data_IF_332098987311
#
_entry.id   IF_332098987311
#
_cell.length_a   1.000
_cell.length_b   1.000
_cell.length_c   1.000
_cell.angle_alpha   90.00
_cell.angle_beta   90.00
_cell.angle_gamma   90.00
#
_symmetry.space_group_name_H-M   'P 1'
#
loop_
_entity.id
_entity.type
_entity.pdbx_description
1 polymer ?
#
# COMPACT_ATOMS: atom_id res chain seq x y z
N UNK A 1 -1.73 -0.04 12.73
CA UNK A 1 -0.41 1.12 13.15
C UNK A 1 0.05 1.91 11.88
N UNK A 2 0.57 1.03 11.40
CA UNK A 2 1.38 1.17 9.88
C UNK A 2 0.33 1.74 9.01
N UNK A 3 -1.03 1.34 9.00
CA UNK A 3 -1.67 2.11 8.05
C UNK A 3 -2.07 3.19 8.49
N UNK A 4 -2.48 3.83 9.57
CA UNK A 4 -2.08 4.85 10.17
C UNK A 4 -1.31 5.60 10.13
N UNK A 5 0.16 5.15 10.04
CA UNK A 5 0.89 6.41 9.70
C UNK A 5 0.79 6.32 8.15
N UNK A 6 0.25 5.52 7.26
CA UNK A 6 0.28 5.62 5.83
C UNK A 6 -0.95 6.48 5.69
N UNK A 7 -1.60 6.27 6.19
CA UNK A 7 -2.98 8.03 6.06
C UNK A 7 -2.15 9.14 6.63
N UNK A 8 -1.89 9.61 7.07
CA UNK A 8 -0.44 10.55 7.77
C UNK A 8 0.64 11.17 6.76
N UNK A 9 1.19 9.90 6.14
CA UNK A 9 2.09 9.94 4.87
C UNK A 9 1.32 10.91 3.93
N UNK A 10 0.28 10.31 2.99
CA UNK A 10 -0.39 10.39 2.18
C UNK A 10 -1.22 11.61 1.89
N UNK A 11 -1.45 12.06 3.23
CA UNK A 11 -1.92 13.45 3.51
C UNK A 11 -0.77 14.87 3.32
N UNK A 12 -0.22 14.42 4.45
CA UNK A 12 0.83 15.46 4.71
C UNK A 12 2.36 15.86 3.88
N UNK A 13 2.21 14.71 3.20
CA UNK A 13 3.68 14.77 2.23
C UNK A 13 3.55 15.12 1.01
N UNK A 14 2.31 15.50 0.55
CA UNK A 14 2.01 16.63 -0.15
C UNK A 14 1.91 17.88 -0.02
N UNK A 15 1.40 18.26 1.12
CA UNK A 15 0.96 19.37 1.55
C UNK A 15 2.11 20.14 2.23
N UNK A 16 2.79 19.56 2.99
CA UNK A 16 4.63 19.87 3.04
C UNK A 16 5.77 20.56 1.83
N UNK A 17 5.14 19.32 0.67
CA UNK A 17 6.22 19.85 -0.08
C UNK A 17 5.60 20.81 -1.08
N UNK A 18 4.34 21.51 -0.78
CA UNK A 18 3.80 22.44 -1.76
C UNK A 18 4.60 23.34 -0.66
N UNK A 19 4.13 23.73 0.57
CA UNK A 19 4.66 24.60 1.18
C UNK A 19 6.06 25.06 1.06
N UNK A 20 6.83 23.84 1.00
CA UNK A 20 8.23 23.99 1.43
C UNK A 20 8.87 24.53 -0.13
N UNK A 21 8.40 24.34 -1.40
CA UNK A 21 8.66 24.57 -2.40
C UNK A 21 8.29 26.07 -2.95
N UNK A 22 7.02 26.49 -2.41
CA UNK A 22 6.82 27.69 -2.52
C UNK A 22 7.63 28.54 -2.25
N UNK A 23 7.98 28.47 -0.87
CA UNK A 23 9.24 29.28 -0.01
C UNK A 23 10.73 29.17 -0.68
N UNK A 24 10.76 28.06 -1.50
CA UNK A 24 12.23 27.97 -2.12
C UNK A 24 12.05 29.06 -3.36
N UNK A 25 10.95 28.72 -4.12
CA UNK A 25 11.17 29.46 -5.74
C UNK A 25 10.85 31.03 -4.86
N UNK A 26 9.88 31.75 -4.32
CA UNK A 26 9.95 33.08 -3.70
C UNK A 26 11.12 33.61 -3.79
N UNK A 27 11.74 32.66 -2.47
CA UNK A 27 13.16 33.13 -2.16
C UNK A 27 14.60 33.83 -2.78
N UNK A 28 14.21 32.35 -4.09
CA UNK A 28 15.32 32.35 -5.19
C UNK A 28 14.47 33.36 -6.24
N UNK A 29 13.51 33.76 -6.87
CA UNK A 29 13.28 34.59 -7.61
C UNK A 29 12.72 35.93 -7.52
N UNK A 30 12.51 36.45 -6.21
CA UNK A 30 12.15 37.90 -6.06
C UNK A 30 13.57 38.40 -4.62
N UNK A 31 14.20 37.40 -4.39
CA UNK A 31 14.94 37.86 -2.71
C UNK A 31 15.12 38.07 -2.08
N UNK A 32 13.24 37.59 -1.49
CA UNK A 32 12.51 38.30 -0.40
C UNK A 32 13.41 37.10 0.91
N UNK A 33 13.26 37.55 2.11
CA UNK A 33 13.30 36.90 2.93
C UNK A 33 12.76 35.70 3.41
N UNK A 34 13.16 34.73 4.38
CA UNK A 34 11.91 33.53 4.33
C UNK A 34 11.00 33.54 5.20
N UNK A 35 11.10 34.61 6.21
CA UNK A 35 9.83 34.95 6.77
C UNK A 35 8.51 35.87 6.18
N UNK A 36 8.88 36.75 4.94
CA UNK A 36 8.34 37.50 3.98
C UNK A 36 7.79 36.31 2.64
N UNK A 37 8.76 35.39 2.65
CA UNK A 37 8.08 34.55 1.49
C UNK A 37 7.32 33.50 2.17
N UNK A 38 7.20 33.20 3.37
CA UNK A 38 6.30 32.25 4.15
C UNK A 38 4.99 33.02 4.53
N UNK A 39 5.25 34.21 4.56
CA UNK A 39 3.85 35.07 4.62
C UNK A 39 3.23 34.95 3.45
N UNK A 40 3.65 35.14 2.37
CA UNK A 40 3.12 35.47 0.68
C UNK A 40 2.48 34.10 0.58
N UNK A 41 3.17 32.88 0.80
CA UNK A 41 2.87 31.74 0.41
C UNK A 41 1.85 30.97 1.49
N UNK A 42 1.33 31.97 2.81
CA UNK A 42 0.15 31.35 3.62
C UNK A 42 -0.79 32.72 3.10
N UNK A 43 -1.00 33.29 2.45
CA UNK A 43 -1.90 34.86 2.38
C UNK A 43 -2.54 34.23 0.96
N UNK A 44 -1.97 33.10 0.01
CA UNK A 44 -2.07 32.98 -1.51
C UNK A 44 -3.60 32.43 -1.66
N UNK A 45 -3.96 31.92 -1.32
CA UNK A 45 -5.44 31.62 -1.31
C UNK A 45 -6.79 32.31 -1.34
N UNK A 46 -6.04 34.05 -1.05
CA UNK A 46 -6.85 34.63 -1.17
C UNK A 46 -6.86 36.20 -2.41
N UNK A 47 -5.65 36.24 -2.60
CA UNK A 47 -5.32 37.59 -4.00
C UNK A 47 -4.74 36.59 -4.95
N UNK A 48 -5.69 37.33 -6.02
CA UNK A 48 -5.73 36.66 -7.86
C UNK A 48 -4.14 37.15 -8.23
N UNK A 49 -3.65 38.03 -7.39
CA UNK A 49 -2.10 39.07 -7.75
C UNK A 49 -0.90 37.44 -7.90
N UNK A 50 -1.12 36.52 -6.96
CA UNK A 50 -0.20 35.89 -7.30
C UNK A 50 -0.26 34.14 -8.06
N UNK A 51 -1.44 33.97 -9.14
CA UNK A 51 -2.01 33.23 -9.92
C UNK A 51 -0.97 32.40 -10.50
N UNK A 52 -0.10 33.84 -11.13
CA UNK A 52 1.14 33.00 -11.72
C UNK A 52 2.07 31.84 -11.34
N UNK A 53 2.23 32.60 -9.58
CA UNK A 53 3.60 32.16 -9.16
C UNK A 53 2.59 30.78 -8.93
N UNK A 54 1.84 30.45 -8.15
CA UNK A 54 0.81 28.82 -7.67
C UNK A 54 0.94 28.29 -9.50
N UNK A 55 0.66 28.48 -10.23
CA UNK A 55 0.62 27.80 -11.93
C UNK A 55 2.14 27.23 -11.58
N UNK A 56 3.01 28.18 -11.47
CA UNK A 56 4.58 27.83 -11.71
C UNK A 56 5.49 26.79 -10.84
N UNK A 57 4.55 26.69 -9.34
CA UNK A 57 4.58 25.91 -7.96
C UNK A 57 3.90 24.58 -8.36
N UNK A 58 2.67 24.64 -8.98
CA UNK A 58 2.45 23.41 -9.08
C UNK A 58 2.37 22.26 -10.50
N UNK A 59 3.05 23.50 -11.49
CA UNK A 59 3.56 22.64 -12.12
C UNK A 59 5.16 21.95 -12.17
N UNK A 60 5.93 22.77 -11.84
CA UNK A 60 6.68 21.81 -10.81
C UNK A 60 6.52 21.09 -9.72
N UNK A 61 5.82 21.13 -8.94
CA UNK A 61 5.68 19.93 -7.92
C UNK A 61 5.27 19.15 -8.53
N UNK A 62 4.07 19.20 -9.61
CA UNK A 62 3.73 17.66 -10.51
C UNK A 62 4.53 17.07 -11.45
N UNK A 63 5.17 18.09 -12.01
CA UNK A 63 6.39 17.33 -12.73
C UNK A 63 7.64 16.29 -11.92
N UNK A 64 7.85 16.72 -10.98
CA UNK A 64 8.50 16.22 -10.02
C UNK A 64 7.89 15.25 -8.79
N UNK A 65 6.69 15.16 -8.30
CA UNK A 65 6.46 13.84 -8.26
C UNK A 65 6.23 12.49 -9.01
N UNK A 66 6.29 13.41 -10.64
CA UNK A 66 6.30 12.02 -11.45
C UNK A 66 7.46 11.27 -11.24
N UNK A 67 8.69 12.52 -11.29
CA UNK A 67 10.00 11.87 -11.07
C UNK A 67 10.46 11.04 -9.66
N UNK A 68 9.56 11.59 -8.97
CA UNK A 68 9.94 10.54 -7.39
C UNK A 68 8.59 9.25 -7.59
N UNK A 69 8.00 9.24 -8.15
CA UNK A 69 6.69 8.04 -8.50
C UNK A 69 7.83 6.83 -9.28
N UNK A 70 8.31 7.52 -10.31
CA UNK A 70 9.37 6.80 -11.32
C UNK A 70 10.34 6.24 -10.59
N UNK A 71 10.81 6.44 -10.01
CA UNK A 71 12.32 6.41 -8.92
C UNK A 71 11.89 5.71 -7.85
N UNK A 72 10.91 5.52 -7.45
CA UNK A 72 10.11 4.25 -6.12
C UNK A 72 9.13 3.14 -6.88
N UNK A 73 8.72 3.16 -7.99
CA UNK A 73 8.26 2.13 -8.70
C UNK A 73 9.00 1.04 -9.36
N UNK A 74 9.84 1.64 -10.27
CA UNK A 74 11.25 1.12 -10.94
C UNK A 74 11.46 -0.20 -10.08
N UNK A 75 12.56 0.51 -8.89
CA UNK A 75 12.88 -1.06 -7.68
C UNK A 75 11.71 -1.31 -7.29
N UNK A 76 10.49 -1.13 -7.10
CA UNK A 76 9.24 -1.82 -6.51
C UNK A 76 9.16 -3.29 -7.34
N UNK A 77 8.42 -2.47 -8.48
CA UNK A 77 8.71 -3.88 -9.51
C UNK A 77 9.72 -4.79 -9.90
N UNK A 78 10.57 -4.39 -9.48
CA UNK A 78 12.12 -6.10 -9.47
C UNK A 78 12.37 -6.21 -8.06
N UNK A 79 12.00 -5.22 -7.31
CA UNK A 79 12.10 -5.96 -5.82
C UNK A 79 10.83 -6.91 -5.31
N UNK A 80 9.74 -6.69 -5.55
CA UNK A 80 8.61 -7.54 -5.18
C UNK A 80 8.36 -8.31 -5.75
N UNK A 81 8.64 -9.65 -6.47
CA UNK A 81 8.71 -10.51 -6.69
C UNK A 81 9.81 -11.29 -6.41
N UNK A 82 11.01 -10.38 -6.05
CA UNK A 82 12.38 -11.20 -5.02
C UNK A 82 11.76 -11.19 -3.86
N UNK A 83 11.13 -10.45 -3.19
CA UNK A 83 10.68 -10.43 -1.52
C UNK A 83 9.58 -11.28 -1.90
N UNK A 84 8.34 -11.16 -2.56
CA UNK A 84 7.96 -12.56 -2.22
C UNK A 84 8.62 -13.81 -2.56
N UNK A 85 9.66 -14.44 -3.62
CA UNK A 85 10.14 -15.77 -3.40
C UNK A 85 10.94 -16.17 -1.85
N UNK A 86 11.46 -14.46 -1.85
CA UNK A 86 12.23 -14.78 -0.34
C UNK A 86 11.49 -15.31 0.81
N UNK A 87 10.46 -14.70 0.78
CA UNK A 87 9.69 -15.19 2.22
C UNK A 87 9.04 -16.26 1.83
N UNK A 88 9.07 -16.90 0.74
CA UNK A 88 8.18 -18.30 0.37
C UNK A 88 9.27 -19.43 1.13
N UNK A 89 10.97 -19.02 0.42
CA UNK A 89 12.09 -19.34 0.64
C UNK A 89 12.27 -19.47 2.55
N UNK A 90 12.98 -18.60 2.94
CA UNK A 90 13.22 -17.89 4.63
C UNK A 90 12.46 -17.94 5.28
N UNK A 91 11.04 -18.13 5.06
CA UNK A 91 10.05 -17.75 6.34
C UNK A 91 9.53 -16.23 6.05
N UNK A 92 8.13 -16.11 6.75
CA UNK A 92 7.24 -15.15 6.29
C UNK A 92 7.53 -13.58 6.96
N UNK A 93 7.99 -14.35 8.49
CA UNK A 93 8.81 -12.63 9.69
C UNK A 93 9.75 -12.01 8.85
N UNK A 94 10.90 -12.62 8.45
CA UNK A 94 11.74 -11.80 7.67
C UNK A 94 11.66 -11.15 6.63
N UNK A 95 10.56 -11.26 5.62
CA UNK A 95 10.33 -10.11 4.30
C UNK A 95 9.22 -8.97 5.04
N UNK A 96 8.76 -9.44 6.40
CA UNK A 96 7.50 -8.41 6.69
C UNK A 96 8.05 -7.71 7.34
N UNK A 97 9.43 -8.00 8.31
CA UNK A 97 10.19 -6.69 9.05
C UNK A 97 11.06 -6.10 8.22
N UNK A 98 11.33 -6.64 7.11
CA UNK A 98 12.35 -5.83 5.87
C UNK A 98 11.47 -5.06 5.18
N UNK A 99 10.08 -5.21 4.95
CA UNK A 99 9.50 -4.07 4.46
C UNK A 99 9.28 -2.78 5.59
N UNK A 100 8.34 -2.89 6.26
CA UNK A 100 8.54 -2.02 7.29
C UNK A 100 9.41 -1.36 8.07
N UNK A 101 10.07 -2.11 7.96
CA UNK A 101 11.57 -1.19 8.26
C UNK A 101 12.25 -0.70 7.12
N UNK A 102 11.89 -0.43 6.08
CA UNK A 102 12.44 0.19 4.55
C UNK A 102 11.23 1.40 4.81
N UNK A 103 10.00 1.17 5.58
CA UNK A 103 9.14 2.32 5.54
C UNK A 103 9.51 3.05 6.56
N UNK A 104 9.86 2.78 7.49
CA UNK A 104 10.53 3.09 9.05
C UNK A 104 11.48 4.39 8.41
N UNK A 105 12.15 3.63 7.73
CA UNK A 105 13.46 4.90 7.43
C UNK A 105 12.95 6.36 6.56
N UNK A 106 11.93 5.24 5.64
CA UNK A 106 11.70 6.40 4.48
C UNK A 106 10.61 7.48 5.15
N UNK A 107 9.93 7.12 6.56
CA UNK A 107 9.33 8.33 7.41
C UNK A 107 10.44 8.91 8.47
N UNK A 108 11.83 8.60 8.55
CA UNK A 108 12.56 8.96 8.99
C UNK A 108 13.61 10.13 8.24
N UNK A 109 13.43 9.63 6.75
CA UNK A 109 13.42 10.78 5.87
C UNK A 109 12.32 12.16 6.05
N UNK A 110 11.32 11.76 5.47
CA UNK A 110 10.86 12.57 5.55
C UNK A 110 11.10 13.68 6.65
N UNK A 111 10.85 13.10 8.12
CA UNK A 111 11.34 13.87 9.37
C UNK A 111 12.76 14.64 9.30
N UNK A 112 13.69 14.33 8.49
CA UNK A 112 14.94 15.02 7.85
C UNK A 112 14.86 15.93 7.25
N UNK A 113 14.03 15.68 5.74
CA UNK A 113 13.69 16.90 5.23
C UNK A 113 12.10 17.50 5.30
N UNK A 114 11.90 17.89 6.92
CA UNK A 114 11.23 18.56 7.50
C UNK A 114 11.61 19.65 8.51
N UNK A 115 12.86 18.88 9.20
CA UNK A 115 13.69 19.47 10.15
C UNK A 115 14.94 20.25 8.94
N UNK A 116 15.41 19.92 7.75
CA UNK A 116 16.54 20.33 7.47
C UNK A 116 15.90 21.57 6.18
N UNK A 117 14.63 22.03 5.58
CA UNK A 117 13.68 22.66 4.92
C UNK A 117 14.79 23.99 4.10
N UNK A 118 15.65 24.70 5.73
CA UNK A 118 16.38 25.92 4.94
C UNK A 118 17.69 25.58 4.84
N UNK A 119 18.16 24.65 4.42
CA UNK A 119 19.51 24.76 4.28
C UNK A 119 19.76 23.45 3.21
N UNK A 120 18.59 22.69 3.19
CA UNK A 120 18.90 21.44 1.96
C UNK A 120 18.07 21.42 1.10
N UNK A 121 18.08 21.20 -0.06
CA UNK A 121 17.31 21.06 -1.25
C UNK A 121 16.39 19.70 -0.75
N UNK A 122 15.28 19.93 -0.46
CA UNK A 122 14.05 19.06 -0.38
C UNK A 122 14.23 18.20 -0.77
N UNK A 123 14.32 18.06 -1.99
CA UNK A 123 14.22 16.81 -2.89
C UNK A 123 15.07 16.07 -3.17
N UNK A 124 15.79 16.07 -2.25
CA UNK A 124 17.52 14.84 -2.49
C UNK A 124 17.04 13.98 -1.08
N UNK A 125 16.18 14.85 -0.19
CA UNK A 125 15.95 13.81 0.87
C UNK A 125 14.71 12.91 0.42
N UNK A 126 13.54 13.37 -0.21
CA UNK A 126 12.88 13.09 -0.85
C UNK A 126 12.83 11.77 -2.09
N UNK A 127 13.54 12.20 -2.74
CA UNK A 127 14.19 10.99 -3.76
C UNK A 127 15.10 9.93 -3.25
N UNK A 128 15.86 10.35 -2.04
CA UNK A 128 16.55 9.07 -1.12
C UNK A 128 15.52 8.26 -0.82
N UNK A 129 14.29 8.75 0.07
CA UNK A 129 13.29 8.16 0.83
C UNK A 129 12.66 7.51 -0.58
N UNK A 130 12.30 7.84 -0.93
CA UNK A 130 11.48 6.86 -2.66
C UNK A 130 12.76 6.02 -2.73
N UNK A 131 13.29 6.27 -3.27
CA UNK A 131 14.53 5.07 -3.22
C UNK A 131 14.59 4.15 -2.43
N UNK A 132 14.50 4.29 -1.21
CA UNK A 132 14.90 3.05 0.06
C UNK A 132 13.30 2.67 0.19
N UNK A 133 12.20 3.44 -0.32
CA UNK A 133 11.53 2.86 -0.17
C UNK A 133 10.94 1.39 -1.07
N UNK A 134 10.97 1.94 -2.28
CA UNK A 134 11.40 1.54 -3.29
C UNK A 134 11.90 -0.15 -3.76
N UNK A 135 13.09 -0.12 -3.19
CA UNK A 135 14.15 -1.02 -2.70
C UNK A 135 13.75 -2.21 -1.64
N UNK A 136 12.80 -1.59 -0.99
CA UNK A 136 12.25 -2.21 -0.04
C UNK A 136 10.65 -3.19 0.12
N UNK A 137 10.48 -2.49 -1.77
CA UNK A 137 9.26 -3.08 -2.53
C UNK A 137 8.11 -2.38 -1.93
N UNK A 138 8.30 -1.22 -1.33
CA UNK A 138 7.31 -0.80 -1.57
C UNK A 138 6.13 -0.69 -0.62
N UNK A 139 5.53 -0.39 -0.23
CA UNK A 139 3.87 -0.23 0.30
C UNK A 139 3.02 -1.40 -0.54
N UNK A 140 3.38 -1.80 -1.64
CA UNK A 140 2.18 -2.93 -2.10
C UNK A 140 3.32 -4.07 -1.51
N UNK A 141 4.17 -4.30 -0.91
CA UNK A 141 4.70 -5.40 -0.78
C UNK A 141 4.69 -5.71 1.08
N UNK A 142 4.65 -4.48 1.76
CA UNK A 142 4.37 -4.31 3.04
C UNK A 142 2.97 -4.90 3.57
N UNK A 143 2.11 -4.33 2.71
CA UNK A 143 0.72 -4.33 2.81
C UNK A 143 0.35 -6.32 2.48
N UNK A 144 0.52 -6.72 1.42
CA UNK A 144 0.47 -7.59 0.69
C UNK A 144 1.81 -9.34 1.43
N UNK A 145 2.62 -8.94 2.26
CA UNK A 145 3.32 -9.44 3.20
C UNK A 145 2.47 -9.87 4.72
N UNK A 146 1.65 -8.64 5.06
CA UNK A 146 1.23 -8.57 6.15
C UNK A 146 -0.31 -9.72 5.30
N UNK A 147 -0.59 -9.72 4.54
CA UNK A 147 -2.38 -10.58 4.15
C UNK A 147 -1.64 -11.49 4.19
N UNK A 148 -0.44 -12.10 3.69
CA UNK A 148 -0.01 -13.56 2.98
C UNK A 148 0.04 -14.12 4.79
N UNK A 149 0.50 -13.63 5.70
CA UNK A 149 0.88 -13.99 7.10
C UNK A 149 -0.59 -14.25 8.16
N UNK A 150 -1.54 -13.23 7.54
CA UNK A 150 -2.79 -14.07 7.91
C UNK A 150 -3.20 -14.77 7.40
N UNK A 151 -3.38 -14.76 5.85
CA UNK A 151 -3.66 -16.20 5.08
C UNK A 151 -3.37 -17.58 5.43
N UNK A 152 -1.66 -17.84 5.96
CA UNK A 152 -1.44 -18.72 6.72
C UNK A 152 -1.65 -18.79 7.91
N UNK A 153 -1.82 -18.12 8.79
CA UNK A 153 -2.18 -18.33 10.34
C UNK A 153 -3.67 -18.93 10.13
N UNK A 154 -4.53 -18.39 9.15
CA UNK A 154 -5.90 -19.37 8.52
C UNK A 154 -5.75 -20.72 8.50
N UNK A 155 -4.40 -20.73 7.36
CA UNK A 155 -4.52 -22.60 6.98
C UNK A 155 -4.04 -23.23 7.82
N UNK A 156 -3.44 -22.92 8.86
CA UNK A 156 -3.07 -23.78 9.67
C UNK A 156 -3.16 -24.35 10.30
N UNK A 157 -4.30 -23.47 10.73
CA UNK A 157 -5.57 -23.50 12.05
C UNK A 157 -7.01 -24.00 11.36
N UNK A 158 -7.53 -24.20 10.28
CA UNK A 158 -8.52 -24.35 9.55
C UNK A 158 -8.47 -26.12 8.79
N UNK A 159 -9.10 -27.05 8.73
CA UNK A 159 -9.30 -28.19 7.78
C UNK A 159 -9.25 -27.42 6.14
N UNK A 160 -8.82 -28.06 5.64
CA UNK A 160 -8.90 -27.71 4.24
C UNK A 160 -10.44 -27.84 3.71
N UNK A 161 -10.87 -26.25 3.40
CA UNK A 161 -12.26 -26.58 3.07
C UNK A 161 -13.39 -25.66 3.53
N UNK A 162 -12.36 -25.01 4.55
CA UNK A 162 -13.09 -24.02 5.16
C UNK A 162 -13.48 -22.42 4.59
N UNK A 163 -14.45 -22.47 4.66
CA UNK A 163 -14.70 -20.32 4.09
C UNK A 163 -14.47 -19.41 4.89
N UNK A 164 -14.10 -19.66 5.60
CA UNK A 164 -13.32 -18.43 6.73
C UNK A 164 -12.23 -17.91 6.53
N UNK A 165 -11.21 -18.46 5.29
CA UNK A 165 -10.64 -17.64 5.01
C UNK A 165 -10.46 -16.78 4.52
N UNK A 166 -11.31 -16.00 3.35
CA UNK A 166 -11.53 -14.50 2.43
C UNK A 166 -12.45 -13.90 3.92
N UNK A 167 -13.03 -14.29 4.56
CA UNK A 167 -13.74 -13.63 5.81
C UNK A 167 -12.51 -12.50 6.69
N UNK A 168 -11.67 -13.36 7.08
CA UNK A 168 -10.25 -12.98 7.93
C UNK A 168 -9.71 -12.10 6.95
N UNK A 169 -9.19 -12.37 6.02
CA UNK A 169 -8.67 -11.20 4.71
C UNK A 169 -9.75 -9.99 4.66
N UNK A 170 -10.75 -10.60 4.27
CA UNK A 170 -11.81 -9.20 4.22
C UNK A 170 -11.63 -8.11 5.79
N UNK A 171 -11.44 -8.88 6.97
CA UNK A 171 -11.30 -8.16 8.28
C UNK A 171 -9.88 -7.39 8.45
N UNK A 172 -8.60 -7.85 7.77
CA UNK A 172 -7.78 -7.45 7.55
C UNK A 172 -7.58 -5.96 6.44
N UNK A 173 -7.98 -6.42 5.71
CA UNK A 173 -8.45 -5.22 4.82
C UNK A 173 -9.42 -4.28 5.11
N UNK A 174 -10.21 -4.58 6.17
CA UNK A 174 -11.27 -3.24 6.68
C UNK A 174 -10.25 -2.80 7.76
N UNK A 175 -9.59 -3.14 8.48
CA UNK A 175 -8.66 -2.34 9.33
C UNK A 175 -7.73 -1.91 9.29
N UNK A 176 -7.38 -2.19 8.32
CA UNK A 176 -6.34 -1.45 7.15
C UNK A 176 -6.42 -0.12 6.68
N UNK A 177 -8.00 -0.19 5.86
CA UNK A 177 -8.44 0.80 5.40
C UNK A 177 -8.87 1.91 6.43
N UNK A 178 -9.52 1.69 7.68
CA UNK A 178 -10.10 2.23 8.88
C UNK A 178 -8.95 2.85 8.69
N UNK A 179 -7.57 2.44 9.48
CA UNK A 179 -6.49 2.78 9.83
C UNK A 179 -5.58 3.68 9.40
N UNK A 180 -5.88 3.67 7.99
CA UNK A 180 -5.12 4.50 6.89
C UNK A 180 -6.58 6.28 6.71
N UNK A 181 -7.51 5.81 6.84
CA UNK A 181 -8.38 6.77 7.13
C UNK A 181 -8.57 7.79 8.55
N UNK A 182 -8.21 6.86 9.32
CA UNK A 182 -7.76 7.38 11.08
C UNK A 182 -6.43 8.57 10.41
N UNK A 183 -5.77 7.99 10.13
CA UNK A 183 -4.45 8.96 9.73
C UNK A 183 -5.16 10.40 9.14
N UNK A 184 -5.37 10.34 7.65
CA UNK A 184 -5.67 11.16 7.16
C UNK A 184 -6.74 12.18 7.91
N UNK A 185 -7.83 11.51 9.08
CA UNK A 185 -8.28 12.16 9.79
C UNK A 185 -7.68 13.08 10.12
N UNK A 186 -6.75 12.58 11.12
CA UNK A 186 -6.00 12.95 12.30
C UNK A 186 -4.82 14.33 11.68
N UNK A 187 -4.71 14.26 10.61
CA UNK A 187 -3.47 15.08 9.56
C UNK A 187 -4.28 16.31 9.31
N UNK A 188 -5.74 16.00 8.79
CA UNK A 188 -6.67 17.02 8.46
C UNK A 188 -6.95 17.92 9.82
N UNK A 189 -7.11 17.55 11.07
CA UNK A 189 -7.25 17.56 12.65
C UNK A 189 -5.97 18.72 12.90
N UNK A 190 -4.91 17.98 12.59
CA UNK A 190 -3.35 18.84 12.64
C UNK A 190 -3.09 19.80 12.16
N UNK A 191 -3.63 19.93 10.55
CA UNK A 191 -3.39 20.88 9.80
C UNK A 191 -4.36 21.90 10.20
N UNK A 192 -3.27 23.00 10.94
CA UNK A 192 -3.88 24.51 11.04
C UNK A 192 -4.02 25.22 10.22
N UNK A 193 -5.17 25.34 9.95
CA UNK A 193 -5.85 26.63 8.99
C UNK A 193 -5.05 28.28 9.17
N UNK A 194 -5.14 28.82 8.03
CA UNK A 194 -3.97 29.76 8.04
C UNK A 194 -3.96 30.90 8.68
N UNK A 195 -4.63 31.57 9.90
CA UNK A 195 -4.79 33.30 9.70
C UNK A 195 -4.58 33.67 10.78
N UNK A 196 -3.68 32.48 11.96
CA UNK A 196 -3.35 33.44 13.29
C UNK A 196 -1.51 33.55 13.08
N UNK A 197 -0.80 32.55 13.01
CA UNK A 197 0.86 32.91 12.81
C UNK A 197 0.91 31.89 11.75
N UNK A 198 2.31 32.44 11.02
CA UNK A 198 3.27 31.45 10.29
C UNK A 198 4.27 30.72 10.95
N UNK A 199 4.44 31.09 12.49
CA UNK A 199 5.89 29.94 13.36
C UNK A 199 4.80 28.76 13.88
N UNK A 200 3.71 28.76 13.60
CA UNK A 200 1.94 27.80 14.06
C UNK A 200 2.04 26.56 12.90
N UNK A 201 2.21 27.13 11.75
CA UNK A 201 1.99 26.75 10.57
C UNK A 201 3.71 25.49 10.17
N UNK A 202 4.21 26.18 10.76
CA UNK A 202 5.84 25.37 10.40
C UNK A 202 5.31 24.30 11.66
N UNK A 203 5.14 24.46 12.58
CA UNK A 203 5.63 23.92 13.86
C UNK A 203 4.58 22.12 13.82
N UNK A 204 3.06 22.87 13.08
CA UNK A 204 2.21 21.96 12.97
C UNK A 204 3.17 20.75 11.90
N UNK A 205 3.57 21.07 10.77
CA UNK A 205 4.29 19.99 9.82
C UNK A 205 5.27 19.44 11.27
N UNK A 206 5.94 20.02 11.47
CA UNK A 206 6.97 19.12 12.28
C UNK A 206 6.12 18.08 13.47
N UNK A 207 4.96 18.37 13.98
CA UNK A 207 4.49 17.91 15.18
C UNK A 207 3.94 16.51 14.23
N UNK A 208 3.17 16.96 13.37
CA UNK A 208 2.57 15.65 12.30
C UNK A 208 3.34 14.82 11.72
N UNK A 209 4.86 15.01 11.36
CA UNK A 209 5.67 13.98 10.93
C UNK A 209 6.54 13.49 12.33
N UNK A 210 6.92 13.95 13.62
CA UNK A 210 7.02 13.58 14.79
C UNK A 210 5.46 11.84 15.18
N UNK A 211 4.97 12.50 15.17
CA UNK A 211 3.57 11.81 15.21
C UNK A 211 3.33 10.39 14.35
N UNK A 212 4.00 10.76 13.26
CA UNK A 212 3.66 9.72 12.26
C UNK A 212 5.02 8.70 12.35
N UNK A 213 6.37 9.70 12.71
CA UNK A 213 7.38 8.72 12.98
C UNK A 213 7.30 7.59 14.28
N UNK A 214 6.65 8.25 15.60
CA UNK A 214 6.22 7.75 16.81
C UNK A 214 5.07 6.67 16.33
N UNK A 215 4.27 6.39 15.45
CA UNK A 215 3.30 5.70 15.05
C UNK A 215 3.93 4.40 14.54
N UNK A 216 4.70 5.13 13.37
CA UNK A 216 5.95 3.88 12.99
C UNK A 216 6.64 3.14 13.81
N UNK A 217 7.38 3.82 14.17
CA UNK A 217 8.51 3.26 15.78
C UNK A 217 7.39 2.32 16.40
N UNK A 218 6.19 2.36 16.53
CA UNK A 218 5.49 1.28 17.78
C UNK A 218 4.85 0.51 16.64
N UNK A 219 5.07 0.54 15.23
CA UNK A 219 4.79 -0.15 14.52
C UNK A 219 6.16 -1.21 14.27
N UNK A 220 7.17 -1.20 14.27
CA UNK A 220 8.30 -1.68 14.11
C UNK A 220 8.48 -2.49 15.35
N UNK A 221 8.11 -1.86 16.11
CA UNK A 221 8.59 -2.27 17.67
C UNK A 221 7.45 -3.26 17.82
N UNK A 222 5.98 -3.43 17.48
CA UNK A 222 5.41 -4.49 17.39
C UNK A 222 5.34 -5.31 16.62
N UNK A 223 5.86 -5.58 15.55
CA UNK A 223 6.04 -6.41 14.65
C UNK A 223 7.07 -6.77 14.40
N UNK A 224 8.21 -6.50 15.54
CA UNK A 224 9.95 -7.11 15.78
C UNK A 224 8.98 -8.02 16.77
N UNK A 225 8.63 -7.38 18.26
CA UNK A 225 8.34 -8.12 19.78
C UNK A 225 6.92 -9.48 19.28
N UNK A 226 5.65 -8.69 18.58
CA UNK A 226 4.80 -9.99 18.99
C UNK A 226 4.79 -10.77 17.55
N UNK A 227 5.69 -10.54 16.22
CA UNK A 227 5.38 -11.60 15.34
C UNK A 227 5.71 -12.76 15.25
N UNK A 228 5.15 -14.10 15.29
CA UNK A 228 6.12 -15.23 15.21
C UNK A 228 6.08 -15.38 14.11
N UNK A 229 6.76 -16.42 14.24
CA UNK A 229 7.22 -17.26 12.96
C UNK A 229 5.62 -18.12 12.84
N UNK A 230 5.36 -17.83 11.44
CA UNK A 230 3.91 -18.45 11.41
C UNK A 230 4.18 -20.12 10.13
N UNK A 231 5.43 -19.79 9.16
CA UNK A 231 5.58 -20.71 8.60
C UNK A 231 6.85 -21.34 8.82
N UNK A 232 7.49 -22.17 8.88
CA UNK A 232 7.97 -23.41 9.04
C UNK A 232 8.31 -23.35 8.18
N UNK A 233 9.12 -23.63 7.12
CA UNK A 233 9.89 -24.25 5.90
C UNK A 233 9.89 -25.79 6.40
N UNK A 234 8.85 -26.55 5.32
CA UNK A 234 8.92 -28.09 5.84
C UNK A 234 10.16 -28.22 4.68
N UNK A 235 11.22 -28.68 4.70
CA UNK A 235 12.20 -29.02 3.95
C UNK A 235 11.49 -30.10 2.80
N UNK A 236 11.19 -29.38 1.65
CA UNK A 236 11.02 -29.87 0.28
C UNK A 236 10.87 -31.60 -0.25
N UNK A 237 11.79 -32.29 0.89
CA UNK A 237 11.90 -33.60 0.54
C UNK A 237 10.57 -34.71 1.27
N UNK A 238 9.79 -33.98 2.26
CA UNK A 238 8.57 -34.18 2.85
C UNK A 238 7.56 -33.82 1.94
N UNK A 239 7.36 -32.79 0.79
CA UNK A 239 6.37 -33.04 -0.22
C UNK A 239 6.32 -34.04 -1.49
N UNK A 240 7.60 -34.48 -1.67
CA UNK A 240 7.51 -34.96 -2.53
C UNK A 240 7.83 -36.52 -2.31
N UNK A 241 7.86 -36.70 -0.87
CA UNK A 241 8.07 -38.11 -0.33
C UNK A 241 6.02 -38.31 -0.14
N UNK A 242 5.54 -37.29 -0.24
CA UNK A 242 3.70 -37.99 -0.11
C UNK A 242 3.53 -37.59 -1.12
N UNK A 243 3.68 -36.91 -2.53
CA UNK A 243 3.20 -37.26 -3.76
C UNK A 243 3.91 -38.50 -4.29
N UNK A 244 4.89 -38.69 -4.34
CA UNK A 244 6.10 -40.68 -4.37
C UNK A 244 4.73 -41.24 -3.94
N UNK A 245 4.10 -40.95 -2.58
CA UNK A 245 3.74 -41.99 -2.29
C UNK A 245 1.73 -42.07 -2.31
N UNK A 246 1.61 -41.07 -2.98
CA UNK A 246 0.01 -41.27 -3.94
C UNK A 246 0.23 -41.58 -5.25
N UNK A 247 1.62 -41.51 -5.87
CA UNK A 247 1.98 -42.30 -7.14
C UNK A 247 2.38 -44.14 -7.06
N UNK A 248 3.03 -44.41 -6.10
CA UNK A 248 2.95 -46.01 -5.95
C UNK A 248 1.73 -46.18 -4.86
N UNK A 249 0.80 -45.34 -4.62
CA UNK A 249 -0.52 -46.22 -4.52
C UNK A 249 -1.55 -45.41 -5.82
N UNK A 250 -1.04 -44.64 -6.71
CA UNK A 250 -1.64 -44.71 -8.30
C UNK A 250 -1.71 -45.59 -8.91
N UNK A 251 -1.42 -46.87 -8.84
CA UNK A 251 -1.52 -47.74 -9.45
C UNK A 251 -3.09 -48.81 -9.65
N UNK A 252 -3.60 -47.71 -8.45
CA UNK A 252 -5.20 -48.00 -8.37
C UNK A 252 -5.90 -46.94 -9.10
N UNK A 253 -5.70 -45.50 -9.43
CA UNK A 253 -6.21 -44.44 -9.35
C UNK A 253 -5.76 -43.76 -10.84
N UNK A 254 -5.56 -43.91 -11.82
CA UNK A 254 -4.90 -43.75 -12.82
C UNK A 254 -6.16 -43.85 -13.97
N UNK A 255 -7.46 -43.04 -13.91
CA UNK A 255 -8.96 -42.83 -13.87
C UNK A 255 -9.40 -41.64 -13.22
N UNK A 256 -8.63 -40.94 -12.59
CA UNK A 256 -9.53 -39.94 -11.84
C UNK A 256 -9.05 -38.69 -11.97
N UNK A 257 -7.70 -38.67 -12.97
CA UNK A 257 -6.53 -37.02 -13.23
C UNK A 257 -7.08 -36.85 -14.61
N UNK A 258 -8.14 -36.70 -15.52
CA UNK A 258 -8.49 -36.25 -16.73
C UNK A 258 -9.81 -35.63 -16.39
N UNK A 259 -9.99 -36.00 -14.80
CA UNK A 259 -11.24 -34.86 -14.29
C UNK A 259 -11.38 -33.60 -14.13
N UNK A 260 -10.22 -32.90 -13.70
CA UNK A 260 -9.83 -31.78 -12.96
C UNK A 260 -9.12 -30.99 -13.93
N UNK A 261 -8.62 -31.22 -14.94
CA UNK A 261 -7.76 -30.06 -15.86
C UNK A 261 -8.90 -29.90 -16.86
N UNK A 262 -9.94 -30.52 -17.27
CA UNK A 262 -10.93 -29.92 -18.02
C UNK A 262 -12.35 -29.19 -17.39
N UNK A 263 -12.15 -29.14 -16.19
CA UNK A 263 -13.42 -28.43 -15.41
C UNK A 263 -12.92 -26.49 -15.72
N UNK A 264 -12.27 -26.38 -16.07
CA UNK A 264 -11.45 -24.82 -16.41
C UNK A 264 -11.60 -24.23 -17.57
N UNK A 265 -12.11 -25.42 -18.79
CA UNK A 265 -12.08 -24.56 -19.80
C UNK A 265 -13.67 -24.69 -20.15
N UNK A 266 -14.29 -25.34 -19.39
CA UNK A 266 -16.04 -25.84 -19.82
C UNK A 266 -16.55 -24.62 -19.20
N UNK A 267 -16.31 -23.07 -18.63
CA UNK A 267 -16.98 -21.77 -18.10
C UNK A 267 -17.38 -20.70 -19.09
N UNK A 268 -16.76 -21.73 -20.60
CA UNK A 268 -16.88 -20.51 -21.36
C UNK A 268 -17.81 -20.68 -22.71
N UNK A 269 -18.76 -21.27 -22.83
CA UNK A 269 -19.84 -21.29 -23.43
C UNK A 269 -20.90 -22.37 -23.12
N UNK A 270 -22.10 -22.21 -22.94
CA UNK A 270 -23.50 -22.51 -23.14
C UNK A 270 -24.46 -21.42 -23.37
N UNK A 271 -25.13 -21.31 -24.27
CA UNK A 271 -26.52 -20.62 -24.58
C UNK A 271 -27.33 -21.43 -24.29
N UNK A 272 -28.79 -21.10 -23.64
CA UNK A 272 -30.16 -21.71 -23.61
C UNK A 272 -30.87 -21.23 -22.30
N UNK A 273 -31.53 -20.51 -21.96
CA UNK A 273 -32.56 -20.13 -22.19
C UNK A 273 -33.38 -21.50 -22.96
N UNK A 274 -33.68 -22.35 -22.77
CA UNK A 274 -35.11 -22.82 -23.22
C UNK A 274 -35.65 -24.69 -22.89
N UNK A 275 -36.86 -24.64 -22.47
CA UNK A 275 -38.06 -26.07 -22.53
C UNK A 275 -38.05 -26.71 -21.27
N UNK A 276 -38.73 -26.98 -20.25
CA UNK A 276 -39.15 -27.87 -19.42
C UNK A 276 -40.70 -27.45 -19.70
N UNK A 277 -41.45 -28.64 -19.90
CA UNK A 277 -42.76 -29.15 -20.20
C UNK A 277 -43.41 -29.68 -20.82
N UNK A 278 -43.18 -30.98 -20.93
CA UNK A 278 -43.92 -31.92 -21.47
C UNK A 278 -45.51 -32.20 -20.69
N UNK A 279 -46.42 -31.93 -21.43
CA UNK A 279 -47.87 -33.31 -21.03
C UNK A 279 -49.08 -31.44 -21.42
N UNK A 280 -49.93 -32.38 -22.10
CA UNK A 280 -50.65 -33.35 -22.14
C UNK A 280 -52.13 -33.60 -22.82
N UNK A 281 -52.49 -34.08 -23.90
CA UNK A 281 -54.16 -34.21 -23.83
C UNK A 281 -54.81 -33.45 -24.71
N UNK A 282 -55.22 -33.85 -25.93
CA UNK A 282 -56.60 -34.02 -26.30
C UNK A 282 -57.49 -33.08 -27.24
N UNK A 283 -57.78 -33.09 -28.41
CA UNK A 283 -59.21 -33.06 -28.89
C UNK A 283 -59.50 -32.17 -29.92
N UNK A 284 -59.56 -32.50 -31.52
CA UNK A 284 -60.82 -32.13 -32.34
C UNK A 284 -60.57 -30.72 -32.79
N UNK A 285 -60.49 -31.28 -34.56
CA UNK A 285 -61.61 -30.74 -35.19
C UNK A 285 -62.13 -29.29 -35.59
N UNK A 286 -62.16 -28.50 -36.90
CA UNK A 286 -61.94 -29.12 -38.36
C UNK A 286 -61.73 -28.02 -38.89
N UNK A 287 -61.39 -28.15 -40.29
CA UNK A 287 -61.31 -26.76 -41.40
C UNK A 287 -62.66 -26.88 -41.88
N UNK A 288 -63.03 -25.80 -42.74
CA UNK A 288 -61.72 -25.08 -43.62
C UNK A 288 -61.96 -23.39 -43.04
#
# INVERSE_FOLDING_TARGET
MVAISLGFLITSQPLFMYWARCVEIISTTKGYDVQNASAICARLSNDDDFDEINTIVEKDIASTKIYLQIASSVPTFIMAPVIGTWSDKRGRKIPLLFTISGFFIYMVFQLLATLTYEHISIYCWFFAGELFLGFTGGIGSMFGTSLTIVTDDCRNKLKPGSSTVPMRIGVASFVQSFGSLVGTFGTSMLAVQNPHSIHEHKFSYINTALIEVSVGAMALIYAFFMVRETYFPLNDVYLYNRLDTFSTSSSVMMTFTHYVYRRCESFGNDPKITRAGVGGGGGRQESP
#
